data_IF_965788271861
#
_entry.id   IF_965788271861
#
_cell.length_a   1.000
_cell.length_b   1.000
_cell.length_c   1.000
_cell.angle_alpha   90.00
_cell.angle_beta   90.00
_cell.angle_gamma   90.00
#
_symmetry.space_group_name_H-M   'P 1'
#
loop_
_entity.id
_entity.type
_entity.pdbx_description
1 polymer ?
#
# COMPACT_ATOMS: atom_id res chain seq x y z
N UNK A 1 -0.52 -35.17 14.42
CA UNK A 1 -2.32 -34.61 14.78
C UNK A 1 -1.91 -33.25 14.34
N UNK A 2 -1.81 -32.51 13.44
CA UNK A 2 -2.08 -31.14 12.79
C UNK A 2 -2.82 -30.15 13.52
N UNK A 3 -2.46 -29.43 14.34
CA UNK A 3 -3.34 -28.25 15.44
C UNK A 3 -3.65 -27.52 13.74
N UNK A 4 -4.70 -27.40 13.32
CA UNK A 4 -5.75 -26.47 12.30
C UNK A 4 -5.57 -25.37 13.13
N UNK A 5 -5.04 -24.29 12.54
CA UNK A 5 -4.93 -22.80 13.35
C UNK A 5 -6.32 -22.41 12.70
N UNK A 6 -7.07 -22.54 14.00
CA UNK A 6 -8.84 -22.10 14.19
C UNK A 6 -8.64 -20.67 13.79
N UNK A 7 -8.81 -20.25 13.20
CA UNK A 7 -8.94 -18.57 12.32
C UNK A 7 -10.53 -18.26 12.82
N UNK A 8 -10.34 -17.17 13.34
CA UNK A 8 -11.69 -16.69 14.51
C UNK A 8 -12.05 -15.16 13.52
N UNK A 9 -13.39 -15.81 12.80
CA UNK A 9 -13.51 -14.68 11.82
C UNK A 9 -15.59 -14.48 12.40
N UNK A 10 -15.77 -13.70 11.99
CA UNK A 10 -17.42 -13.23 12.15
C UNK A 10 -18.39 -14.49 12.41
N UNK A 11 -18.46 -15.56 11.45
CA UNK A 11 -18.93 -16.26 11.48
C UNK A 11 -18.67 -17.27 12.59
N UNK A 12 -17.44 -17.72 12.63
CA UNK A 12 -17.19 -18.49 13.59
C UNK A 12 -17.74 -17.85 15.36
N UNK A 13 -17.33 -16.19 15.25
CA UNK A 13 -18.18 -15.72 16.67
C UNK A 13 -19.60 -15.95 16.69
N UNK A 14 -20.63 -15.86 15.66
CA UNK A 14 -21.87 -16.63 15.82
C UNK A 14 -21.85 -17.81 15.88
N UNK A 15 -20.89 -18.85 15.36
CA UNK A 15 -20.92 -19.68 15.68
C UNK A 15 -21.25 -20.53 17.10
N UNK A 16 -20.46 -19.60 17.83
CA UNK A 16 -19.78 -20.00 19.06
C UNK A 16 -20.80 -19.30 20.01
N UNK A 17 -21.01 -18.09 19.86
CA UNK A 17 -22.08 -17.33 21.17
C UNK A 17 -23.31 -18.34 20.62
N UNK A 18 -23.77 -18.62 19.53
CA UNK A 18 -25.10 -19.70 19.49
C UNK A 18 -24.66 -21.02 20.62
N UNK A 19 -23.45 -21.91 19.74
CA UNK A 19 -23.03 -22.39 20.50
C UNK A 19 -22.75 -22.43 22.86
N UNK A 20 -23.06 -21.33 22.94
CA UNK A 20 -22.80 -20.83 24.11
C UNK A 20 -24.42 -21.00 24.82
N UNK A 21 -25.43 -20.64 24.00
CA UNK A 21 -26.83 -20.33 24.17
C UNK A 21 -27.39 -21.86 24.58
N UNK A 22 -26.99 -22.90 22.85
CA UNK A 22 -27.05 -23.96 23.16
C UNK A 22 -26.67 -24.74 24.50
N UNK A 23 -25.77 -24.41 25.11
CA UNK A 23 -24.80 -25.37 26.28
C UNK A 23 -25.49 -24.36 27.39
N UNK A 24 -25.99 -23.17 27.54
CA UNK A 24 -26.55 -22.76 28.93
C UNK A 24 -27.62 -22.19 28.56
N UNK A 25 -29.02 -22.45 28.35
CA UNK A 25 -30.27 -22.24 27.88
C UNK A 25 -30.59 -20.63 28.73
N UNK A 26 -29.99 -20.74 29.99
CA UNK A 26 -30.42 -19.30 30.37
C UNK A 26 -29.34 -18.13 29.88
N UNK A 27 -28.73 -17.85 29.12
CA UNK A 27 -27.92 -17.65 28.54
C UNK A 27 -28.27 -17.00 26.92
N UNK A 28 -27.99 -15.80 26.38
CA UNK A 28 -28.71 -15.60 25.13
C UNK A 28 -27.21 -15.54 24.01
N UNK A 29 -27.58 -15.40 23.10
CA UNK A 29 -26.53 -15.30 21.78
C UNK A 29 -25.44 -13.97 21.94
N UNK A 30 -26.89 -12.95 21.78
CA UNK A 30 -26.79 -11.64 21.86
C UNK A 30 -26.04 -10.92 23.03
N UNK A 31 -25.44 -11.71 24.14
CA UNK A 31 -24.75 -11.90 25.66
C UNK A 31 -23.38 -11.82 24.95
N UNK A 32 -23.09 -12.57 24.51
CA UNK A 32 -21.98 -12.84 24.01
C UNK A 32 -21.05 -12.61 22.41
N UNK A 33 -21.77 -12.39 21.52
CA UNK A 33 -21.55 -11.89 20.11
C UNK A 33 -23.37 -10.71 19.69
N UNK A 34 -22.47 -9.77 19.64
CA UNK A 34 -23.49 -8.27 18.74
C UNK A 34 -22.61 -8.28 17.53
N UNK A 35 -22.64 -8.84 16.05
CA UNK A 35 -22.18 -8.20 15.59
C UNK A 35 -22.21 -7.07 14.95
N UNK A 36 -21.26 -6.32 14.26
CA UNK A 36 -21.51 -5.39 13.53
C UNK A 36 -22.59 -5.19 12.76
N UNK A 37 -23.42 -4.01 13.06
CA UNK A 37 -25.12 -3.75 12.32
C UNK A 37 -24.66 -2.13 11.90
N UNK A 38 -25.51 -1.68 10.32
CA UNK A 38 -24.99 -0.17 10.26
C UNK A 38 -26.50 -0.10 9.66
N UNK A 39 -27.61 0.62 10.14
CA UNK A 39 -28.96 1.22 9.39
C UNK A 39 -28.83 2.42 9.07
N UNK A 40 -28.58 3.36 7.44
CA UNK A 40 -28.77 4.44 7.50
C UNK A 40 -27.35 4.79 8.16
N UNK A 41 -27.78 6.20 9.21
CA UNK A 41 -26.98 6.34 10.08
C UNK A 41 -26.53 5.77 11.59
N UNK A 42 -27.32 5.19 11.74
CA UNK A 42 -27.00 4.34 13.26
C UNK A 42 -25.91 3.17 12.70
N UNK A 43 -25.20 3.25 13.59
CA UNK A 43 -24.16 2.50 13.80
C UNK A 43 -24.01 1.74 14.69
N UNK A 44 -23.63 0.30 15.02
CA UNK A 44 -23.84 -0.60 16.20
C UNK A 44 -22.41 -1.21 16.04
N UNK A 45 -21.07 -1.24 17.00
CA UNK A 45 -20.36 -2.01 16.66
C UNK A 45 -20.51 -3.44 17.24
N UNK A 46 -19.38 -3.88 17.03
CA UNK A 46 -19.29 -5.10 17.33
C UNK A 46 -19.24 -5.18 18.96
N UNK A 47 -20.18 -5.86 19.67
CA UNK A 47 -19.59 -6.36 21.26
C UNK A 47 -20.30 -7.72 21.84
N UNK A 48 -20.33 -7.89 22.79
CA UNK A 48 -20.63 -8.61 23.57
C UNK A 48 -19.45 -9.63 24.71
N UNK A 49 -19.71 -10.16 25.01
CA UNK A 49 -18.31 -10.82 26.05
C UNK A 49 -17.95 -11.52 25.66
N UNK A 50 -17.61 -12.76 24.48
CA UNK A 50 -16.85 -13.28 23.84
C UNK A 50 -15.79 -12.44 22.95
N UNK A 51 -16.49 -11.43 22.43
CA UNK A 51 -15.96 -10.41 21.70
C UNK A 51 -14.72 -9.70 22.49
N UNK A 52 -15.53 -9.36 23.31
CA UNK A 52 -14.41 -7.95 24.49
C UNK A 52 -13.48 -8.83 25.27
N UNK A 53 -13.55 -10.82 25.41
CA UNK A 53 -12.49 -11.72 25.83
C UNK A 53 -11.60 -11.58 24.72
N UNK A 54 -11.86 -11.67 23.55
CA UNK A 54 -11.13 -11.63 22.44
C UNK A 54 -10.50 -10.77 21.99
N UNK A 55 -10.67 -9.40 22.40
CA UNK A 55 -9.77 -8.14 22.06
C UNK A 55 -8.91 -7.78 23.80
N UNK A 56 -9.52 -8.15 24.02
CA UNK A 56 -8.64 -8.35 25.74
C UNK A 56 -7.48 -9.43 25.51
N UNK A 57 -7.51 -10.63 25.24
CA UNK A 57 -6.50 -11.53 24.99
C UNK A 57 -5.55 -11.00 24.02
N UNK A 58 -6.05 -10.11 22.85
CA UNK A 58 -5.67 -10.14 21.37
C UNK A 58 -4.20 -8.53 22.27
N UNK A 59 -5.05 -7.85 22.86
CA UNK A 59 -4.23 -6.56 23.36
C UNK A 59 -3.19 -7.39 24.20
N UNK A 60 -3.30 -8.11 25.06
CA UNK A 60 -2.26 -8.81 26.39
C UNK A 60 -0.80 -9.86 24.88
N UNK A 61 -1.36 -10.74 24.45
CA UNK A 61 -0.57 -10.93 23.52
C UNK A 61 0.27 -9.95 22.38
N UNK A 62 -0.25 -8.53 22.23
CA UNK A 62 0.71 -7.68 21.31
C UNK A 62 1.37 -7.09 22.06
N UNK A 63 1.23 -6.59 23.64
CA UNK A 63 2.06 -6.41 24.61
C UNK A 63 3.01 -7.40 24.30
N UNK A 64 3.14 -8.83 24.48
CA UNK A 64 4.14 -9.64 24.58
C UNK A 64 5.08 -9.62 23.10
N UNK A 65 4.51 -9.12 22.10
CA UNK A 65 4.86 -9.29 20.90
C UNK A 65 5.90 -8.30 20.52
N UNK A 66 5.10 -7.04 20.93
CA UNK A 66 6.39 -6.03 20.54
C UNK A 66 7.26 -5.82 20.94
N UNK A 67 7.35 -6.41 22.19
CA UNK A 67 9.12 -6.64 22.80
C UNK A 67 10.07 -7.54 21.32
N UNK A 68 9.66 -7.90 20.13
CA UNK A 68 10.87 -8.83 19.93
C UNK A 68 10.60 -7.87 17.94
N UNK A 69 9.91 -7.00 17.94
CA UNK A 69 9.81 -6.30 16.78
C UNK A 69 10.77 -5.38 16.17
N UNK A 70 11.80 -5.27 17.35
CA UNK A 70 13.16 -4.41 16.60
C UNK A 70 13.95 -4.90 15.68
N UNK A 71 13.96 -6.07 15.59
CA UNK A 71 15.11 -6.91 14.55
C UNK A 71 13.87 -8.08 14.18
N UNK A 72 14.00 -8.33 12.82
CA UNK A 72 13.94 -9.24 11.80
C UNK A 72 12.21 -8.84 11.16
N UNK A 73 12.63 -8.12 9.65
CA UNK A 73 12.17 -8.84 8.35
C UNK A 73 11.55 -9.96 8.40
N UNK A 74 10.45 -10.02 7.68
CA UNK A 74 9.87 -11.47 7.02
C UNK A 74 9.78 -12.55 8.32
N UNK A 75 8.61 -12.90 8.40
CA UNK A 75 7.85 -14.15 8.63
C UNK A 75 6.13 -13.38 8.45
N UNK A 76 5.80 -14.78 7.67
CA UNK A 76 4.26 -14.47 7.21
C UNK A 76 3.09 -15.14 8.43
N UNK A 77 2.85 -13.71 8.87
CA UNK A 77 1.66 -13.40 9.49
C UNK A 77 0.35 -13.42 9.02
N UNK A 78 0.02 -14.25 8.83
CA UNK A 78 -1.55 -14.55 8.80
C UNK A 78 -2.21 -13.79 9.95
N UNK A 79 -2.54 -12.53 9.89
CA UNK A 79 -2.99 -12.18 11.09
C UNK A 79 -4.21 -11.80 10.83
N UNK A 80 -5.35 -13.06 11.51
CA UNK A 80 -7.05 -12.98 11.53
C UNK A 80 -7.19 -11.75 11.71
N UNK A 81 -8.12 -11.81 10.33
CA UNK A 81 -8.18 -10.22 10.42
C UNK A 81 -10.14 -10.04 10.37
N UNK A 82 -10.57 -9.83 11.39
CA UNK A 82 -12.10 -9.87 12.15
C UNK A 82 -12.51 -8.94 11.14
N UNK A 83 -12.24 -7.24 10.80
CA UNK A 83 -12.86 -6.22 10.33
C UNK A 83 -12.65 -5.84 8.61
N UNK A 84 -12.36 -7.08 7.87
CA UNK A 84 -12.34 -7.38 6.55
C UNK A 84 -14.21 -6.80 6.11
N UNK A 85 -15.34 -7.18 7.06
CA UNK A 85 -16.78 -6.84 6.46
C UNK A 85 -16.95 -5.36 7.19
N UNK A 86 -16.33 -4.95 7.88
CA UNK A 86 -16.44 -3.56 8.62
C UNK A 86 -16.09 -2.28 7.55
N UNK A 87 -14.67 -3.12 6.76
CA UNK A 87 -14.78 -1.85 5.60
C UNK A 87 -15.01 -2.67 3.57
N UNK A 88 -16.03 -3.60 4.00
CA UNK A 88 -16.52 -4.12 2.97
C UNK A 88 -17.15 -3.00 1.79
N UNK A 89 -18.37 -2.11 2.50
CA UNK A 89 -19.08 -1.10 2.24
C UNK A 89 -18.01 0.39 1.64
N UNK A 90 -17.02 0.21 2.54
CA UNK A 90 -16.27 1.62 2.24
C UNK A 90 -14.85 1.14 0.97
N UNK A 91 -14.97 -0.01 0.85
CA UNK A 91 -13.57 -0.43 -0.07
C UNK A 91 -14.69 -0.37 -1.66
N UNK A 92 -16.25 -1.00 -1.47
CA UNK A 92 -16.92 -1.07 -2.70
C UNK A 92 -17.07 0.37 -2.95
N UNK A 93 -17.85 1.13 -2.20
CA UNK A 93 -17.71 2.70 -2.38
C UNK A 93 -16.56 3.22 -3.12
N UNK A 94 -15.08 2.80 -2.54
CA UNK A 94 -14.01 3.44 -3.07
C UNK A 94 -13.85 2.84 -5.17
N UNK A 95 -14.31 1.59 -5.36
CA UNK A 95 -14.08 0.88 -6.52
C UNK A 95 -15.07 1.70 -7.46
N UNK A 96 -16.24 2.61 -7.02
CA UNK A 96 -17.20 3.20 -7.81
C UNK A 96 -17.73 4.22 -7.96
N UNK A 97 -16.89 4.58 -6.90
CA UNK A 97 -16.94 6.60 -6.76
C UNK A 97 -15.95 7.69 -6.43
N UNK A 98 -15.71 8.59 -6.91
CA UNK A 98 -14.64 9.18 -6.95
C UNK A 98 -15.10 10.67 -6.39
N UNK A 99 -16.07 10.97 -5.58
CA UNK A 99 -16.66 12.17 -5.29
C UNK A 99 -17.22 11.88 -4.14
N UNK A 100 -17.65 12.50 -3.30
CA UNK A 100 -17.06 13.78 -3.25
C UNK A 100 -15.92 13.11 -1.83
N UNK A 101 -14.27 14.29 -2.85
CA UNK A 101 -13.19 14.25 -2.35
C UNK A 101 -13.52 14.03 -0.76
N UNK A 102 -13.79 14.87 0.35
CA UNK A 102 -13.73 14.48 1.56
C UNK A 102 -14.11 12.94 1.97
N UNK A 103 -15.30 12.21 1.51
CA UNK A 103 -15.39 11.55 1.58
C UNK A 103 -14.53 9.81 1.21
N UNK A 104 -14.14 10.60 -0.31
CA UNK A 104 -13.07 9.39 -0.68
C UNK A 104 -11.62 9.79 0.35
N UNK A 105 -11.21 10.73 0.64
CA UNK A 105 -9.90 10.64 1.33
C UNK A 105 -10.21 10.40 2.48
N UNK A 106 -11.04 10.07 3.27
CA UNK A 106 -11.48 9.40 4.78
C UNK A 106 -11.60 8.08 4.57
N UNK A 107 -12.67 7.82 3.50
CA UNK A 107 -12.74 6.28 3.33
C UNK A 107 -11.28 6.00 2.95
N UNK A 108 -10.53 6.63 1.92
CA UNK A 108 -9.10 5.96 1.81
C UNK A 108 -7.99 5.51 2.60
N UNK A 109 -7.79 6.51 3.68
CA UNK A 109 -7.22 6.67 4.67
C UNK A 109 -7.71 5.69 5.85
N UNK A 110 -9.16 5.36 6.00
CA UNK A 110 -9.52 4.32 7.00
C UNK A 110 -9.16 2.56 6.34
N UNK A 111 -9.27 2.43 4.54
CA UNK A 111 -9.04 1.13 4.28
C UNK A 111 -7.95 1.32 3.99
N UNK A 112 -6.49 1.82 3.89
CA UNK A 112 -5.34 1.66 4.05
C UNK A 112 -4.58 0.28 4.34
N UNK A 113 -5.15 0.02 5.33
CA UNK A 113 -4.66 -1.65 5.87
C UNK A 113 -5.06 -2.75 5.41
N UNK A 114 -6.16 -2.77 4.22
CA UNK A 114 -6.58 -3.51 3.64
C UNK A 114 -5.90 -3.16 1.87
N UNK A 115 -6.57 -2.13 1.40
CA UNK A 115 -6.23 -2.45 -0.26
C UNK A 115 -4.76 -1.76 0.00
N UNK A 116 -3.93 -1.88 0.72
CA UNK A 116 -2.56 -1.95 0.90
C UNK A 116 -1.54 -3.39 1.20
N UNK A 117 -2.77 -4.28 1.66
CA UNK A 117 -2.03 -5.42 1.74
C UNK A 117 -1.95 -6.33 0.30
N UNK A 118 -3.16 -6.12 -0.27
CA UNK A 118 -3.34 -6.83 -1.53
C UNK A 118 -2.19 -6.30 -2.65
N UNK A 119 -1.17 -6.85 -2.41
CA UNK A 119 0.03 -6.51 -3.70
C UNK A 119 0.13 -7.31 -5.22
N UNK A 120 -1.27 -8.00 -5.54
CA UNK A 120 -1.44 -8.65 -6.52
C UNK A 120 -2.29 -8.17 -7.26
N UNK A 121 -2.96 -7.21 -7.03
CA UNK A 121 -4.04 -6.14 -7.58
C UNK A 121 -3.22 -5.27 -7.71
N UNK A 122 -4.00 -4.84 -9.49
CA UNK A 122 -3.78 -3.24 -9.92
C UNK A 122 -4.85 -2.29 -9.46
N UNK A 123 -3.98 -1.55 -8.44
CA UNK A 123 -4.80 -0.50 -7.99
C UNK A 123 -5.24 0.22 -8.68
N UNK A 124 -4.60 0.88 -9.41
CA UNK A 124 -5.40 1.74 -10.43
C UNK A 124 -6.51 1.93 -11.56
N UNK A 125 -6.57 -0.01 -11.86
CA UNK A 125 -7.59 -0.38 -12.33
C UNK A 125 -8.63 -0.43 -11.43
N UNK A 126 -8.49 -0.48 -9.97
CA UNK A 126 -9.12 -1.26 -9.18
C UNK A 126 -10.30 0.50 -8.81
N UNK A 127 -9.30 0.91 -8.35
CA UNK A 127 -9.68 2.50 -8.25
C UNK A 127 -9.37 3.77 -8.82
N UNK A 128 -10.40 3.94 -9.90
CA UNK A 128 -10.87 5.03 -10.45
C UNK A 128 -10.02 6.57 -10.26
N UNK A 129 -10.63 6.51 -8.99
CA UNK A 129 -10.41 8.21 -8.49
C UNK A 129 -8.34 8.13 -8.30
N UNK A 130 -7.77 7.05 -8.80
CA UNK A 130 -6.37 7.07 -8.76
C UNK A 130 -6.20 8.02 -9.83
N UNK A 131 -6.70 7.79 -10.75
CA UNK A 131 -6.67 8.45 -12.48
C UNK A 131 -7.19 9.88 -12.38
N UNK A 132 -7.85 10.59 -11.52
CA UNK A 132 -7.83 11.71 -11.37
C UNK A 132 -7.04 12.88 -11.16
N UNK A 133 -6.58 14.25 -11.81
CA UNK A 133 -5.86 15.02 -11.83
C UNK A 133 -5.62 15.29 -10.17
N UNK A 134 -5.99 14.83 -9.18
CA UNK A 134 -6.17 14.62 -7.72
C UNK A 134 -5.42 13.57 -7.11
N UNK A 135 -5.38 12.30 -8.14
CA UNK A 135 -5.09 11.28 -7.70
C UNK A 135 -4.16 11.14 -6.78
N UNK A 136 -3.30 11.59 -7.03
CA UNK A 136 -2.08 11.99 -6.80
C UNK A 136 -1.77 12.25 -4.98
N UNK A 137 -3.16 13.10 -4.20
CA UNK A 137 -3.14 13.14 -3.29
C UNK A 137 -3.44 11.89 -2.62
N UNK A 138 -4.59 10.53 -3.08
CA UNK A 138 -4.47 9.76 -2.20
C UNK A 138 -3.01 8.86 -2.33
N UNK A 139 -2.54 8.87 -3.23
CA UNK A 139 -1.04 8.11 -3.03
C UNK A 139 0.18 8.77 -2.19
N UNK A 140 0.02 10.45 -1.87
CA UNK A 140 0.35 10.69 -0.38
C UNK A 140 0.05 10.31 0.73
N UNK A 141 -1.66 10.34 0.96
CA UNK A 141 -2.15 9.59 2.16
C UNK A 141 -1.39 8.24 2.58
N UNK A 142 -1.58 7.72 1.44
CA UNK A 142 -0.83 5.87 1.56
C UNK A 142 0.65 6.24 1.68
N UNK A 143 1.92 6.79 1.18
CA UNK A 143 2.85 7.25 1.56
C UNK A 143 2.99 7.75 3.22
N UNK A 144 1.97 8.17 3.81
CA UNK A 144 2.02 9.09 4.91
C UNK A 144 1.16 7.94 6.14
N UNK A 145 0.82 7.04 5.34
CA UNK A 145 0.18 5.61 6.27
C UNK A 145 1.04 4.99 6.95
N UNK A 146 2.21 4.88 5.31
CA UNK A 146 3.24 3.89 5.90
C UNK A 146 4.97 4.11 5.83
N UNK A 147 4.73 5.35 6.05
CA UNK A 147 6.33 5.88 6.34
C UNK A 147 5.95 7.07 6.94
N UNK A 148 4.81 7.38 8.47
CA UNK A 148 4.63 8.27 8.75
C UNK A 148 6.36 9.40 9.28
N UNK A 149 5.88 10.58 9.12
CA UNK A 149 7.11 11.34 9.13
C UNK A 149 8.28 11.47 8.43
N UNK A 150 7.70 10.95 7.14
CA UNK A 150 8.87 10.97 5.31
C UNK A 150 8.51 11.48 4.81
N UNK A 151 7.42 12.50 4.86
CA UNK A 151 6.38 12.86 3.74
C UNK A 151 7.36 13.95 3.14
N UNK A 152 8.62 14.55 3.72
CA UNK A 152 9.62 15.52 3.38
C UNK A 152 11.25 14.38 2.14
N UNK A 153 10.95 13.87 3.16
CA UNK A 153 12.38 13.04 3.11
C UNK A 153 12.97 12.60 1.35
N UNK A 154 12.41 12.74 0.59
CA UNK A 154 12.84 12.96 -0.74
C UNK A 154 13.37 14.08 -0.90
N UNK A 155 12.56 15.20 -0.55
CA UNK A 155 13.49 16.55 -0.96
C UNK A 155 14.50 17.03 0.23
N UNK A 156 14.64 16.60 1.58
CA UNK A 156 15.65 16.71 2.52
C UNK A 156 16.67 16.09 2.35
N UNK A 157 16.13 14.65 1.67
CA UNK A 157 18.11 14.01 1.43
C UNK A 157 18.30 13.64 -0.47
N UNK A 158 17.37 14.03 -0.90
CA UNK A 158 17.94 14.75 -2.36
C UNK A 158 19.48 14.67 -2.58
N UNK A 159 20.01 16.00 -2.25
CA UNK A 159 21.44 16.00 -2.21
C UNK A 159 22.37 14.95 -1.58
N UNK A 160 21.80 14.66 -1.16
CA UNK A 160 22.50 13.42 -0.27
C UNK A 160 22.57 11.86 -1.51
N UNK A 161 21.19 11.77 -2.11
CA UNK A 161 21.40 11.25 -3.35
C UNK A 161 22.36 11.55 -4.42
N UNK A 162 22.15 12.60 -4.38
CA UNK A 162 22.88 13.22 -5.64
C UNK A 162 24.13 12.73 -5.69
N UNK A 163 25.25 12.58 -4.36
CA UNK A 163 25.88 12.55 -4.29
C UNK A 163 26.93 11.42 -4.10
N UNK A 164 25.75 10.47 -3.69
CA UNK A 164 25.64 8.66 -3.64
C UNK A 164 25.88 8.62 -5.52
N UNK A 165 24.89 9.21 -6.11
CA UNK A 165 24.94 8.66 -7.59
C UNK A 165 25.63 9.33 -8.22
N UNK A 166 26.97 10.14 -7.98
CA UNK A 166 28.04 10.51 -8.83
C UNK A 166 28.90 9.83 -8.64
N UNK A 167 28.90 8.68 -7.37
CA UNK A 167 30.03 8.15 -7.05
C UNK A 167 29.60 6.72 -7.70
N UNK A 168 28.73 6.52 -7.96
CA UNK A 168 27.57 5.04 -8.18
C UNK A 168 28.09 4.97 -9.84
N UNK A 169 27.69 6.36 -10.16
CA UNK A 169 28.10 6.55 -11.98
C UNK A 169 30.06 5.89 -12.52
N UNK A 170 30.50 6.58 -11.53
CA UNK A 170 32.09 6.40 -11.74
C UNK A 170 32.77 5.03 -11.31
N UNK A 171 31.97 4.25 -10.32
CA UNK A 171 32.33 2.70 -10.33
C UNK A 171 31.55 2.17 -11.23
N UNK A 172 30.57 2.67 -11.92
CA UNK A 172 30.10 0.99 -12.71
C UNK A 172 29.97 1.35 -14.41
N UNK A 173 30.46 2.86 -14.21
CA UNK A 173 31.09 2.92 -16.02
C UNK A 173 29.59 2.83 -16.72
N UNK A 174 28.72 3.18 -16.18
CA UNK A 174 27.53 3.10 -17.07
C UNK A 174 26.84 4.80 -18.40
N UNK A 175 27.37 4.28 -19.80
CA UNK A 175 27.05 5.01 -21.00
C UNK A 175 26.18 5.63 -20.67
N UNK A 176 26.49 6.67 -20.32
CA UNK A 176 25.78 7.92 -20.38
C UNK A 176 26.27 9.02 -20.86
N UNK A 177 25.55 10.48 -21.64
CA UNK A 177 25.95 11.39 -21.98
C UNK A 177 27.13 12.15 -21.10
N UNK A 178 28.34 11.87 -21.51
CA UNK A 178 28.90 12.97 -20.86
C UNK A 178 28.19 14.19 -20.48
N UNK A 179 27.61 15.03 -21.90
CA UNK A 179 26.57 16.35 -21.50
C UNK A 179 26.03 16.00 -20.11
N UNK A 180 25.60 15.03 -19.30
CA UNK A 180 24.08 14.90 -18.56
C UNK A 180 25.47 14.54 -17.50
N UNK A 181 26.45 13.87 -17.47
CA UNK A 181 26.91 13.84 -16.58
C UNK A 181 27.73 15.40 -15.97
N UNK A 182 28.09 15.95 -17.10
CA UNK A 182 28.62 17.24 -16.59
C UNK A 182 27.77 18.56 -16.45
N UNK A 183 26.73 18.41 -16.44
CA UNK A 183 25.32 18.98 -15.95
C UNK A 183 25.58 18.43 -13.97
N UNK A 184 25.35 17.24 -13.78
CA UNK A 184 25.34 16.80 -12.47
C UNK A 184 26.73 17.16 -11.69
N UNK A 185 27.67 17.11 -11.89
CA UNK A 185 29.09 17.62 -11.36
C UNK A 185 29.30 18.88 -11.56
N UNK A 186 29.17 19.60 -13.00
CA UNK A 186 29.99 20.84 -12.69
C UNK A 186 28.70 22.12 -13.12
N UNK A 187 27.06 21.88 -12.97
CA UNK A 187 26.47 22.87 -13.30
C UNK A 187 26.33 24.29 -13.60
N UNK A 188 26.12 24.61 -14.61
CA UNK A 188 26.61 26.07 -15.24
C UNK A 188 25.62 27.19 -14.18
N UNK A 189 24.91 26.74 -13.07
CA UNK A 189 24.22 27.13 -12.10
C UNK A 189 23.94 26.58 -10.82
N UNK A 190 25.04 26.48 -10.34
CA UNK A 190 24.90 25.90 -9.12
C UNK A 190 23.97 26.35 -8.14
N UNK A 191 23.03 25.31 -7.85
CA UNK A 191 21.63 25.60 -6.78
C UNK A 191 20.37 26.09 -8.01
N UNK A 192 20.55 26.51 -8.92
CA UNK A 192 19.06 26.54 -9.60
C UNK A 192 19.08 25.07 -10.78
N UNK A 193 18.37 23.90 -10.08
CA UNK A 193 17.81 22.60 -10.68
C UNK A 193 18.77 21.63 -11.98
N UNK A 194 19.81 22.18 -12.60
CA UNK A 194 20.21 21.99 -13.45
C UNK A 194 20.98 20.67 -13.54
N UNK A 195 21.37 20.19 -12.05
CA UNK A 195 21.92 18.69 -11.45
C UNK A 195 20.86 18.31 -11.19
N UNK A 196 19.86 18.67 -10.32
CA UNK A 196 18.21 17.92 -10.13
C UNK A 196 17.72 17.25 -11.33
N UNK A 197 17.71 18.24 -12.62
CA UNK A 197 17.03 17.51 -13.84
C UNK A 197 17.93 16.68 -14.52
N UNK A 198 19.57 16.88 -14.40
CA UNK A 198 19.97 16.30 -14.46
C UNK A 198 20.21 14.59 -13.91
N UNK A 199 19.77 14.71 -12.90
CA UNK A 199 19.31 13.28 -11.75
C UNK A 199 18.07 12.55 -12.35
N UNK A 200 17.17 13.62 -13.14
CA UNK A 200 15.84 12.30 -13.39
C UNK A 200 16.45 12.16 -14.66
N UNK A 201 17.08 12.90 -15.19
CA UNK A 201 17.44 12.37 -16.74
C UNK A 201 18.44 10.88 -17.01
N UNK A 202 18.64 11.13 -15.68
CA UNK A 202 19.80 9.64 -15.30
C UNK A 202 18.96 8.64 -15.22
N UNK A 203 17.83 9.20 -14.11
CA UNK A 203 17.35 7.91 -13.00
C UNK A 203 17.09 6.58 -14.36
N UNK A 204 16.52 6.86 -15.44
CA UNK A 204 15.86 5.79 -16.33
C UNK A 204 17.09 4.97 -16.95
N UNK A 205 18.62 5.31 -16.93
CA UNK A 205 19.56 4.59 -17.86
C UNK A 205 20.08 3.59 -16.13
N UNK A 206 19.64 3.81 -15.38
CA UNK A 206 20.24 2.98 -13.91
C UNK A 206 19.56 1.83 -13.38
N UNK A 207 18.20 1.80 -14.53
CA UNK A 207 16.75 0.56 -14.23
C UNK A 207 17.31 -0.32 -15.54
N UNK A 208 16.90 -1.66 -15.36
CA UNK A 208 17.18 -2.58 -16.62
C UNK A 208 15.28 -2.52 -17.17
N UNK A 209 15.93 -2.47 -18.30
CA UNK A 209 14.74 -2.78 -19.48
C UNK A 209 13.87 -3.97 -18.97
N UNK A 210 12.38 -3.79 -18.81
CA UNK A 210 11.83 -4.91 -18.65
C UNK A 210 10.91 -5.09 -19.82
N UNK A 211 10.56 -6.67 -19.90
CA UNK A 211 10.14 -7.41 -21.30
C UNK A 211 8.50 -7.17 -21.14
N UNK A 212 7.99 -7.02 -21.84
CA UNK A 212 6.80 -7.02 -21.61
C UNK A 212 5.82 -7.82 -23.15
N UNK A 213 4.99 -9.06 -22.47
CA UNK A 213 4.58 -9.85 -23.31
C UNK A 213 3.08 -9.17 -24.23
N UNK A 214 2.82 -8.89 -25.34
CA UNK A 214 1.93 -8.43 -25.42
C UNK A 214 1.45 -9.56 -26.67
N UNK A 215 -0.17 -9.77 -26.04
CA UNK A 215 -0.90 -10.77 -26.96
C UNK A 215 -1.87 -10.52 -27.82
N UNK A 216 -1.40 -10.87 -29.48
CA UNK A 216 -2.55 -10.36 -30.06
C UNK A 216 -3.78 -11.74 -30.30
N UNK A 217 -4.64 -11.40 -30.71
CA UNK A 217 -5.35 -12.40 -31.21
C UNK A 217 -4.88 -12.50 -32.62
N UNK A 218 -4.88 -14.18 -33.67
CA UNK A 218 -5.26 -14.86 -32.66
C UNK A 218 -3.99 -15.74 -31.99
N UNK A 219 -4.04 -15.59 -30.37
CA UNK A 219 -2.49 -16.29 -30.09
C UNK A 219 -1.16 -16.10 -30.27
N UNK A 220 -0.92 -15.12 -30.76
CA UNK A 220 0.35 -14.33 -31.37
C UNK A 220 1.04 -13.50 -30.44
N UNK A 221 1.90 -14.40 -29.37
CA UNK A 221 2.91 -13.79 -28.49
C UNK A 221 3.92 -12.78 -28.99
N UNK A 222 3.74 -11.40 -28.54
CA UNK A 222 5.20 -10.89 -28.75
C UNK A 222 6.15 -10.01 -28.02
N UNK A 223 6.91 -10.73 -27.35
CA UNK A 223 7.77 -9.78 -26.45
C UNK A 223 8.22 -8.68 -27.18
N UNK A 224 8.20 -7.72 -26.27
CA UNK A 224 8.81 -6.80 -26.74
C UNK A 224 9.83 -5.72 -25.43
N UNK A 225 10.84 -5.22 -25.62
CA UNK A 225 11.54 -4.72 -24.84
C UNK A 225 12.18 -3.78 -25.06
N UNK A 226 11.98 -2.36 -24.48
CA UNK A 226 12.17 -1.30 -24.55
C UNK A 226 13.88 -0.76 -24.61
N UNK A 227 14.55 -0.92 -25.67
CA UNK A 227 15.99 0.25 -25.15
C UNK A 227 15.74 1.21 -23.89
N UNK A 228 17.19 1.52 -23.32
CA UNK A 228 17.61 2.38 -22.38
C UNK A 228 17.15 3.51 -22.93
N UNK A 229 17.31 3.93 -23.85
CA UNK A 229 16.91 5.16 -24.93
C UNK A 229 15.55 5.64 -25.17
N UNK A 230 15.04 4.50 -25.89
CA UNK A 230 13.31 4.48 -25.67
C UNK A 230 12.84 4.49 -23.55
N UNK A 231 13.10 4.10 -23.28
CA UNK A 231 13.02 4.36 -20.94
C UNK A 231 13.22 5.51 -21.21
N UNK A 232 14.46 5.98 -21.37
CA UNK A 232 14.80 7.52 -20.71
C UNK A 232 13.61 8.73 -21.67
N UNK A 233 13.64 8.55 -23.15
CA UNK A 233 12.90 9.41 -23.94
C UNK A 233 11.17 9.08 -22.98
N UNK A 234 10.63 8.29 -22.80
CA UNK A 234 9.50 8.16 -22.43
C UNK A 234 9.56 8.77 -20.88
N UNK A 235 10.06 8.69 -20.41
CA UNK A 235 10.31 8.97 -18.73
C UNK A 235 9.87 10.67 -18.86
N UNK A 236 10.78 11.18 -19.38
CA UNK A 236 9.99 13.04 -19.43
C UNK A 236 9.78 13.24 -20.30
N UNK A 237 8.66 12.96 -21.27
CA UNK A 237 7.76 13.39 -22.05
C UNK A 237 7.40 14.65 -22.57
N UNK A 238 6.72 15.37 -20.98
CA UNK A 238 5.94 16.43 -20.87
C UNK A 238 6.30 17.30 -19.59
N UNK A 239 7.29 17.31 -19.98
CA UNK A 239 8.28 19.06 -18.73
C UNK A 239 8.47 19.95 -19.50
N UNK A 240 7.85 19.94 -20.66
CA UNK A 240 7.58 21.31 -21.61
C UNK A 240 6.56 22.56 -21.05
#
# INVERSE_FOLDING_TARGET
QIRSQVILNRSRFIILAKGIEELFPSETEETYFIPYCKEGNIISPNRGKLYGKFCNIKKEISKISNIKKTHLSESSDQEINLNHEDYKDSLTWLKNNIEPDITLHKLWKETASYRLKDKNNNMMNTYIALSKPTGHILIDIDFNYMYAGKEMSLFDKFHIFKEKLKIYLEIKGINISKSLIDKLTAPHRPGMCDDDIAVFQILPYLFQPVSIIVQKPPKNTRTIRASKIEQAAAFISNAS
#
